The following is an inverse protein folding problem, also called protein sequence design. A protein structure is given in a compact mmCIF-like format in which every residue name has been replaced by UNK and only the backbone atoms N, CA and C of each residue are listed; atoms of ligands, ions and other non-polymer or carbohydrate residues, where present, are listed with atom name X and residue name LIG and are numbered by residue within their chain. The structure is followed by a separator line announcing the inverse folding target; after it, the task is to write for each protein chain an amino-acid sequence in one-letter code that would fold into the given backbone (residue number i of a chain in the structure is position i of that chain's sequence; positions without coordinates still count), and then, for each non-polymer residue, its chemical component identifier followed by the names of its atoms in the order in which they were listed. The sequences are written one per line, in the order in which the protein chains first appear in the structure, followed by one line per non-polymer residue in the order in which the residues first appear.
data_IF_973985842439
#
_entry.id   IF_973985842439
#
_cell.length_a   1.000
_cell.length_b   1.000
_cell.length_c   1.000
_cell.angle_alpha   90.00
_cell.angle_beta   90.00
_cell.angle_gamma   90.00
#
_symmetry.space_group_name_H-M   'P 1'
#
loop_
_entity.id
_entity.type
_entity.pdbx_description
1 polymer ?
#
# COMPACT_ATOMS: atom_id res chain seq x y z
N UNK A 1 -35.44 43.24 -9.76
CA UNK A 1 -35.19 42.31 -9.25
C UNK A 1 -34.34 41.35 -9.00
N UNK A 2 -32.91 41.45 -9.30
CA UNK A 2 -31.63 40.46 -9.33
C UNK A 2 -31.99 39.55 -8.28
N UNK A 3 -32.73 38.53 -7.96
CA UNK A 3 -31.95 37.34 -7.32
C UNK A 3 -30.61 36.97 -7.02
N UNK A 4 -29.98 37.48 -6.09
CA UNK A 4 -28.77 37.05 -5.82
C UNK A 4 -28.46 35.86 -5.12
N UNK A 5 -28.59 34.61 -5.92
CA UNK A 5 -28.56 33.43 -5.71
C UNK A 5 -27.47 33.14 -5.29
N UNK A 6 -27.23 33.49 -3.33
CA UNK A 6 -25.94 33.66 -2.43
C UNK A 6 -25.58 31.90 -3.07
N UNK A 7 -24.12 31.85 -3.75
CA UNK A 7 -23.53 30.21 -3.46
C UNK A 7 -23.59 29.87 -2.26
N UNK A 8 -24.09 28.60 -1.80
CA UNK A 8 -23.76 28.28 -0.38
C UNK A 8 -22.27 27.56 -0.81
N UNK A 9 -20.99 27.90 -0.27
CA UNK A 9 -19.89 27.59 -0.31
C UNK A 9 -19.93 26.68 0.80
N UNK A 10 -19.61 25.47 0.10
CA UNK A 10 -19.08 24.28 0.75
C UNK A 10 -18.41 24.48 2.24
N UNK A 11 -18.03 23.92 2.95
CA UNK A 11 -17.38 23.53 4.52
C UNK A 11 -16.25 22.95 4.13
N UNK A 12 -15.23 23.13 4.20
CA UNK A 12 -13.57 22.19 3.70
C UNK A 12 -13.73 20.97 4.61
N UNK A 13 -14.40 20.83 5.78
CA UNK A 13 -14.87 19.59 6.06
C UNK A 13 -15.87 18.96 5.43
N UNK A 14 -16.82 19.05 4.46
CA UNK A 14 -17.47 18.45 3.58
C UNK A 14 -16.84 18.09 2.56
N UNK A 15 -15.46 19.05 1.98
CA UNK A 15 -14.53 18.81 1.09
C UNK A 15 -14.14 17.89 1.36
N UNK A 16 -13.21 17.71 2.43
CA UNK A 16 -11.96 16.95 2.50
C UNK A 16 -12.26 15.90 3.42
N UNK A 17 -12.95 16.45 4.56
CA UNK A 17 -13.34 14.89 5.63
C UNK A 17 -12.74 13.33 5.42
N UNK A 18 -13.39 12.91 4.28
CA UNK A 18 -12.76 11.86 3.78
C UNK A 18 -11.53 11.41 2.92
N UNK A 19 -10.85 12.60 2.90
CA UNK A 19 -9.42 12.56 2.22
C UNK A 19 -8.41 12.23 3.42
N UNK A 20 -7.45 11.87 2.46
CA UNK A 20 -5.63 11.47 4.05
C UNK A 20 -5.24 12.99 4.27
N UNK A 21 -6.32 14.29 3.84
CA UNK A 21 -5.42 15.41 3.71
C UNK A 21 -5.62 15.99 5.62
N UNK A 22 -4.70 15.81 6.05
CA UNK A 22 -5.39 16.54 7.59
C UNK A 22 -5.73 18.16 7.50
N UNK A 23 -6.85 18.16 8.69
CA UNK A 23 -6.99 19.78 8.53
C UNK A 23 -6.51 20.66 8.83
N UNK A 24 -5.27 21.27 9.34
CA UNK A 24 -4.32 21.83 9.17
C UNK A 24 -3.68 22.11 8.14
N UNK A 25 -3.86 21.65 6.88
CA UNK A 25 -3.04 21.70 5.24
C UNK A 25 -4.68 22.66 4.68
N UNK A 26 -5.73 22.35 5.27
CA UNK A 26 -7.20 23.07 4.67
C UNK A 26 -6.91 23.79 4.09
N UNK A 27 -6.28 25.05 4.88
CA UNK A 27 -6.30 26.63 4.70
C UNK A 27 -5.46 26.82 3.07
N UNK A 28 -4.85 25.93 2.33
CA UNK A 28 -3.92 25.90 1.08
C UNK A 28 -5.37 26.34 0.34
N UNK A 29 -6.41 25.96 0.29
CA UNK A 29 -7.35 25.81 -0.77
C UNK A 29 -8.69 26.66 -0.85
N UNK A 30 -8.98 27.28 -1.55
CA UNK A 30 -10.22 28.03 -1.83
C UNK A 30 -12.05 27.50 -2.00
N UNK A 31 -12.29 27.45 -0.86
CA UNK A 31 -13.77 26.89 -1.16
C UNK A 31 -14.72 27.83 -2.34
N UNK A 32 -14.54 28.67 -2.77
CA UNK A 32 -15.24 29.56 -3.26
C UNK A 32 -14.81 28.75 -4.86
N UNK A 33 -14.00 29.09 -5.00
CA UNK A 33 -13.60 28.44 -6.35
C UNK A 33 -13.72 26.64 -6.59
N UNK A 34 -13.91 26.16 -5.79
CA UNK A 34 -14.06 24.77 -5.82
C UNK A 34 -14.70 23.91 -7.36
N UNK A 35 -15.82 24.79 -7.67
CA UNK A 35 -16.28 23.96 -8.76
C UNK A 35 -15.81 24.83 -9.92
N UNK A 36 -14.97 25.67 -10.35
CA UNK A 36 -14.09 26.27 -11.02
C UNK A 36 -13.10 25.20 -11.83
N UNK A 37 -13.60 25.84 -12.93
CA UNK A 37 -12.38 24.81 -13.97
C UNK A 37 -11.27 25.51 -13.97
N UNK A 38 -9.58 25.02 -14.33
CA UNK A 38 -8.43 25.70 -14.79
C UNK A 38 -8.70 25.57 -16.06
N UNK A 39 -8.33 26.67 -16.96
CA UNK A 39 -8.22 26.27 -18.46
C UNK A 39 -7.18 26.12 -18.17
N UNK A 40 -6.46 25.25 -19.25
CA UNK A 40 -5.09 24.36 -19.75
C UNK A 40 -5.05 25.12 -21.07
N UNK A 41 -3.35 25.56 -21.33
CA UNK A 41 -2.29 25.36 -20.21
C UNK A 41 -2.01 26.90 -19.78
N UNK A 42 -2.22 27.34 -18.27
CA UNK A 42 -1.54 28.41 -18.11
C UNK A 42 -0.31 28.60 -17.15
N UNK A 43 0.33 29.02 -17.28
CA UNK A 43 1.78 29.31 -16.46
C UNK A 43 1.62 30.40 -15.42
N UNK A 44 0.47 30.74 -15.57
CA UNK A 44 0.26 32.08 -14.77
C UNK A 44 -0.86 31.56 -13.30
N UNK A 45 -1.01 30.32 -13.58
CA UNK A 45 -2.32 29.51 -12.93
C UNK A 45 -1.70 29.35 -11.28
N UNK A 46 -2.76 30.21 -10.55
CA UNK A 46 -2.07 30.74 -9.13
C UNK A 46 -2.15 29.74 -7.89
N UNK A 47 -1.22 29.42 -7.08
CA UNK A 47 -0.87 28.64 -6.09
C UNK A 47 -2.05 27.80 -5.74
N UNK A 48 -3.29 28.98 -5.12
CA UNK A 48 -4.13 28.15 -4.44
C UNK A 48 -5.31 27.67 -5.35
N UNK A 49 -5.77 27.91 -6.75
CA UNK A 49 -6.00 27.61 -8.11
C UNK A 49 -5.42 26.07 -8.15
N UNK A 50 -4.48 26.07 -8.54
CA UNK A 50 -3.99 24.67 -8.76
C UNK A 50 -4.09 23.67 -7.94
N UNK A 51 -4.18 24.59 -6.03
CA UNK A 51 -4.44 23.33 -5.25
C UNK A 51 -5.52 22.86 -4.84
N UNK A 52 -6.49 23.97 -5.02
CA UNK A 52 -8.06 23.39 -5.14
C UNK A 52 -8.48 23.04 -6.35
N UNK A 53 -7.75 22.72 -7.52
CA UNK A 53 -8.55 21.97 -8.42
C UNK A 53 -8.04 20.33 -8.33
N UNK A 54 -6.44 20.34 -7.43
CA UNK A 54 -5.82 19.02 -7.15
C UNK A 54 -6.74 18.42 -6.12
N UNK A 55 -7.19 19.05 -5.15
CA UNK A 55 -8.05 18.87 -3.79
C UNK A 55 -9.27 18.46 -4.10
N UNK A 56 -9.87 18.80 -5.34
CA UNK A 56 -10.88 18.21 -5.69
C UNK A 56 -10.92 16.66 -6.41
N UNK A 57 -9.95 16.92 -7.14
CA UNK A 57 -9.74 15.68 -7.94
C UNK A 57 -9.53 14.37 -7.02
N UNK A 58 -8.97 14.75 -5.41
CA UNK A 58 -8.41 13.98 -4.52
C UNK A 58 -9.70 13.43 -4.06
N UNK A 59 -10.62 14.63 -4.00
CA UNK A 59 -12.07 14.54 -2.40
C UNK A 59 -12.96 13.49 -4.00
N UNK A 60 -12.83 13.43 -5.26
CA UNK A 60 -14.36 13.23 -6.31
C UNK A 60 -13.31 11.62 -6.10
N UNK A 61 -11.55 11.38 -6.28
CA UNK A 61 -11.13 9.89 -6.35
C UNK A 61 -11.21 9.10 -4.78
N UNK A 62 -11.66 10.29 -3.94
CA UNK A 62 -11.65 9.44 -3.18
C UNK A 62 -12.54 8.70 -2.95
N UNK A 63 -13.97 9.41 -2.84
CA UNK A 63 -15.00 8.88 -2.79
C UNK A 63 -15.93 8.11 -3.34
N UNK A 64 -15.89 8.19 -5.24
CA UNK A 64 -15.73 6.99 -6.38
C UNK A 64 -15.36 6.01 -6.30
N UNK A 65 -16.07 4.54 -6.81
CA UNK A 65 -15.64 3.78 -6.55
C UNK A 65 -14.75 3.07 -7.75
N UNK A 66 -14.43 4.13 -8.74
CA UNK A 66 -13.66 4.45 -9.70
C UNK A 66 -12.20 4.01 -9.40
N UNK A 67 -11.73 3.40 -10.43
CA UNK A 67 -10.08 2.13 -9.90
C UNK A 67 -9.48 2.16 -11.24
N UNK A 68 -8.39 1.78 -11.08
CA UNK A 68 -7.53 0.95 -12.19
C UNK A 68 -7.68 1.83 -13.69
N UNK A 69 -7.92 1.42 -14.68
CA UNK A 69 -7.75 1.44 -16.22
C UNK A 69 -8.99 3.05 -16.43
N UNK A 70 -10.17 2.49 -15.55
CA UNK A 70 -11.14 3.35 -15.73
C UNK A 70 -10.76 4.87 -14.99
N UNK A 71 -10.13 4.74 -13.31
CA UNK A 71 -9.84 6.11 -12.72
C UNK A 71 -8.53 6.77 -13.36
N UNK A 72 -7.95 6.08 -14.88
CA UNK A 72 -6.66 6.80 -15.19
C UNK A 72 -7.34 7.40 -16.71
N UNK A 73 -8.25 6.96 -17.00
CA UNK A 73 -9.15 8.02 -18.02
C UNK A 73 -9.80 9.52 -17.55
N UNK A 74 -10.15 9.00 -16.09
CA UNK A 74 -11.12 9.97 -15.65
C UNK A 74 -9.96 10.91 -15.41
N UNK A 75 -8.36 10.53 -14.99
CA UNK A 75 -7.30 11.63 -14.46
C UNK A 75 -6.65 12.11 -15.66
N UNK A 76 -6.59 11.29 -17.03
CA UNK A 76 -6.21 12.39 -17.97
C UNK A 76 -7.26 12.95 -18.90
N UNK A 77 -8.31 13.09 -18.57
CA UNK A 77 -9.91 14.10 -18.60
C UNK A 77 -9.57 15.69 -17.57
N UNK A 78 -9.33 14.58 -16.88
CA UNK A 78 -9.38 16.14 -15.37
C UNK A 78 -8.46 17.01 -15.51
N UNK A 79 -7.40 16.35 -16.00
CA UNK A 79 -6.39 17.54 -16.10
C UNK A 79 -5.50 17.25 -17.29
N UNK A 80 -6.20 17.20 -18.63
CA UNK A 80 -6.20 17.54 -20.01
C UNK A 80 -5.59 18.84 -20.35
N UNK A 81 -4.13 18.74 -20.91
CA UNK A 81 -4.03 20.24 -21.05
C UNK A 81 -2.90 21.02 -19.95
N UNK A 82 -2.73 20.26 -18.68
CA UNK A 82 -1.76 20.26 -17.85
C UNK A 82 -0.44 19.66 -17.84
N UNK A 83 0.03 20.96 -17.51
CA UNK A 83 1.63 20.26 -17.48
C UNK A 83 2.54 20.20 -16.50
N UNK A 84 3.66 19.81 -16.08
CA UNK A 84 4.50 19.40 -15.29
C UNK A 84 4.52 20.71 -14.49
N UNK A 85 4.29 21.90 -14.86
CA UNK A 85 5.27 23.25 -13.96
C UNK A 85 3.54 23.81 -13.37
N UNK A 86 2.68 23.19 -13.89
CA UNK A 86 1.07 23.75 -13.41
C UNK A 86 1.23 22.68 -11.91
N UNK A 87 1.60 21.26 -12.20
CA UNK A 87 1.68 20.23 -11.14
C UNK A 87 2.37 21.20 -9.74
N UNK A 88 3.52 21.20 -10.54
CA UNK A 88 4.56 22.16 -9.15
C UNK A 88 4.42 23.55 -8.50
N UNK A 89 3.13 24.22 -9.65
CA UNK A 89 2.34 25.69 -8.74
C UNK A 89 1.38 24.93 -7.89
N UNK A 90 0.66 23.65 -7.33
CA UNK A 90 0.30 23.29 -6.31
C UNK A 90 1.11 22.76 -5.14
N UNK A 91 0.59 23.10 -4.07
CA UNK A 91 0.92 23.05 -2.90
C UNK A 91 1.37 20.94 -2.78
N UNK A 92 2.76 21.39 -1.98
CA UNK A 92 3.37 19.81 -2.70
C UNK A 92 2.59 18.57 -1.92
N UNK A 93 1.55 18.47 -0.45
CA UNK A 93 1.20 17.61 -0.17
C UNK A 93 -0.07 17.33 -0.67
N UNK A 94 -0.46 18.05 -1.85
CA UNK A 94 -2.09 17.65 -2.33
C UNK A 94 -0.86 17.09 -3.62
N UNK A 95 -0.36 17.34 -4.51
CA UNK A 95 0.03 16.82 -5.37
C UNK A 95 1.01 15.43 -4.79
N UNK A 96 1.37 15.08 -4.07
CA UNK A 96 1.58 13.78 -3.54
C UNK A 96 1.05 12.98 -3.25
N UNK A 97 -0.52 13.63 -2.29
CA UNK A 97 -1.88 12.84 -1.86
C UNK A 97 -2.40 12.33 -3.17
N UNK A 98 -2.55 13.19 -4.54
CA UNK A 98 -2.74 12.72 -6.30
C UNK A 98 -2.08 11.38 -6.23
N UNK A 99 -0.77 11.45 -6.19
CA UNK A 99 -0.09 9.96 -6.55
C UNK A 99 -0.59 9.53 -6.16
N UNK A 100 -0.37 9.54 -4.29
CA UNK A 100 -0.95 8.19 -3.78
C UNK A 100 -2.27 8.02 -3.81
N UNK A 101 -3.54 8.50 -4.12
CA UNK A 101 -4.56 7.84 -4.54
C UNK A 101 -4.73 7.40 -5.55
N UNK A 102 -4.38 8.04 -6.61
CA UNK A 102 -3.74 7.13 -8.21
C UNK A 102 -3.33 5.71 -7.97
N UNK A 103 -2.07 5.74 -7.36
CA UNK A 103 -1.50 4.94 -7.19
C UNK A 103 -2.47 3.12 -6.27
N UNK A 104 -2.88 3.84 -4.90
CA UNK A 104 -4.16 2.90 -3.79
C UNK A 104 -5.05 2.42 -4.69
N UNK A 105 -5.59 3.15 -5.55
CA UNK A 105 -6.71 2.66 -6.54
C UNK A 105 -6.30 2.41 -7.85
N UNK A 106 -4.90 1.99 -8.07
CA UNK A 106 -4.34 0.60 -8.90
C UNK A 106 -3.86 1.45 -10.74
N UNK A 107 -3.99 2.29 -10.35
CA UNK A 107 -3.36 3.45 -11.54
C UNK A 107 -1.30 3.23 -11.61
N UNK A 108 -0.95 2.86 -12.08
CA UNK A 108 0.58 2.77 -12.12
C UNK A 108 1.05 4.01 -12.46
N UNK A 109 1.55 4.71 -11.53
CA UNK A 109 2.17 6.32 -11.68
C UNK A 109 3.75 6.13 -11.57
N UNK A 110 4.44 5.39 -12.01
CA UNK A 110 5.91 4.97 -12.37
C UNK A 110 6.26 4.72 -10.86
N UNK A 111 7.78 5.09 -10.81
CA UNK A 111 8.72 4.55 -9.79
C UNK A 111 8.32 5.47 -8.35
N UNK A 112 8.16 4.68 -6.97
CA UNK A 112 7.52 5.31 -5.98
C UNK A 112 8.28 7.03 -5.91
N UNK A 113 9.94 6.36 -6.01
CA UNK A 113 10.64 7.28 -5.81
C UNK A 113 10.34 8.83 -6.48
N UNK A 114 9.97 8.45 -8.10
CA UNK A 114 9.82 9.59 -8.68
C UNK A 114 9.13 11.14 -8.40
N UNK A 115 9.42 12.36 -8.66
CA UNK A 115 8.74 13.10 -8.19
C UNK A 115 7.15 13.31 -8.17
N UNK A 116 6.31 13.72 -7.42
CA UNK A 116 4.86 14.19 -7.77
C UNK A 116 4.63 14.79 -8.93
N UNK A 117 4.96 15.33 -9.28
CA UNK A 117 4.61 16.51 -10.34
C UNK A 117 4.76 16.04 -11.55
N UNK A 118 6.24 15.12 -11.54
CA UNK A 118 6.92 14.51 -12.70
C UNK A 118 5.97 13.50 -13.42
N UNK A 119 5.81 12.27 -11.78
CA UNK A 119 5.04 11.05 -11.89
C UNK A 119 3.58 11.50 -12.63
N UNK A 120 3.07 12.69 -12.34
CA UNK A 120 1.45 12.95 -12.66
C UNK A 120 1.38 13.65 -13.91
N UNK A 121 2.55 14.62 -14.42
CA UNK A 121 2.82 14.80 -15.73
C UNK A 121 3.09 13.84 -16.65
N UNK A 122 4.19 12.91 -16.47
CA UNK A 122 4.46 11.70 -16.99
C UNK A 122 3.21 10.96 -17.31
N UNK A 123 2.24 10.35 -16.51
CA UNK A 123 1.08 9.82 -16.68
C UNK A 123 0.11 10.27 -17.74
N UNK A 124 -0.12 12.16 -17.74
CA UNK A 124 -0.99 12.46 -18.87
C UNK A 124 -0.57 12.28 -20.01
N UNK A 125 1.08 12.13 -20.24
CA UNK A 125 1.46 11.42 -21.83
C UNK A 125 1.24 10.15 -22.02
N UNK A 126 0.43 9.25 -21.34
CA UNK A 126 0.10 8.05 -21.80
C UNK A 126 -0.74 7.79 -22.38
N UNK A 127 -0.77 7.39 -23.83
CA UNK A 127 -1.20 6.60 -24.77
C UNK A 127 -2.51 5.51 -23.87
N UNK A 128 -1.91 4.99 -23.35
CA UNK A 128 -2.34 3.33 -22.55
C UNK A 128 -2.18 3.23 -21.12
N UNK A 129 -2.93 3.16 -21.20
CA UNK A 129 -3.17 2.14 -19.40
C UNK A 129 -2.02 1.18 -19.62
N UNK A 130 -0.60 1.29 -18.43
CA UNK A 130 0.15 0.90 -17.82
C UNK A 130 0.19 -0.39 -16.98
N UNK A 131 0.49 -1.41 -16.99
CA UNK A 131 -0.07 -2.47 -16.17
C UNK A 131 1.37 -2.65 -14.93
N UNK A 132 1.33 -2.63 -13.62
CA UNK A 132 1.89 -2.93 -12.41
C UNK A 132 3.10 -3.93 -13.06
N UNK A 133 4.71 -3.25 -12.32
CA UNK A 133 5.88 -4.40 -13.06
C UNK A 133 5.75 -5.18 -11.62
N UNK A 134 5.42 -6.46 -11.79
CA UNK A 134 5.14 -7.64 -10.83
C UNK A 134 5.83 -7.21 -9.32
N UNK A 135 7.32 -6.89 -9.45
CA UNK A 135 7.90 -6.47 -8.09
C UNK A 135 7.22 -5.70 -7.27
N UNK A 136 6.74 -4.63 -7.88
CA UNK A 136 6.01 -3.59 -7.47
C UNK A 136 4.66 -4.05 -6.91
N UNK A 137 3.96 -4.69 -7.86
CA UNK A 137 2.61 -5.14 -7.84
C UNK A 137 2.45 -6.14 -6.42
N UNK A 138 3.47 -6.99 -6.50
CA UNK A 138 3.27 -7.21 -4.96
C UNK A 138 3.17 -7.02 -3.50
N UNK A 139 3.85 -5.91 -3.44
CA UNK A 139 4.59 -5.11 -2.26
C UNK A 139 3.43 -3.93 -2.17
N UNK A 140 2.88 -3.34 -3.25
CA UNK A 140 1.76 -2.02 -3.37
C UNK A 140 0.57 -2.37 -2.31
N UNK A 141 0.04 -1.79 -1.54
CA UNK A 141 -1.46 -1.58 -0.99
C UNK A 141 -2.17 -0.98 -1.98
N UNK A 142 -3.34 -1.70 -1.69
CA UNK A 142 -4.58 -1.12 -3.11
C UNK A 142 -5.94 -1.22 -2.22
N UNK A 143 -6.57 -0.37 -2.78
CA UNK A 143 -8.24 -0.14 -2.58
C UNK A 143 -8.76 -1.41 -2.72
N UNK A 144 -9.77 -2.22 -1.55
CA UNK A 144 -10.45 -3.46 -1.46
C UNK A 144 -11.14 -3.30 -3.39
N UNK A 145 -11.71 -2.50 -3.65
CA UNK A 145 -12.60 -2.38 -4.70
C UNK A 145 -12.12 -2.24 -6.13
N UNK A 146 -10.30 -2.02 -6.09
CA UNK A 146 -9.59 -2.27 -7.36
C UNK A 146 -9.46 -3.59 -7.55
N UNK A 147 -9.24 -3.97 -8.60
CA UNK A 147 -9.18 -4.99 -9.95
C UNK A 147 -7.70 -5.22 -9.21
N UNK A 148 -6.59 -4.85 -9.33
CA UNK A 148 -5.29 -5.09 -8.49
C UNK A 148 -5.47 -4.93 -7.58
N UNK A 149 -6.31 -5.30 -6.37
CA UNK A 149 -6.23 -5.75 -5.21
C UNK A 149 -6.98 -7.08 -5.17
N UNK A 150 -8.21 -7.58 -5.97
CA UNK A 150 -8.51 -8.88 -6.31
C UNK A 150 -7.45 -9.55 -7.32
N UNK A 151 -6.50 -9.31 -7.88
CA UNK A 151 -5.65 -9.89 -8.14
C UNK A 151 -4.56 -10.90 -7.61
N UNK A 152 -4.52 -9.30 -6.68
CA UNK A 152 -3.17 -9.68 -5.83
C UNK A 152 -3.56 -10.98 -4.37
N UNK A 153 -5.22 -10.99 -4.07
CA UNK A 153 -5.46 -11.66 -3.01
C UNK A 153 -5.86 -13.02 -4.37
N UNK A 154 -6.16 -12.99 -5.14
CA UNK A 154 -6.37 -14.54 -5.85
C UNK A 154 -4.87 -14.99 -6.00
N UNK A 155 -3.56 -14.32 -6.25
CA UNK A 155 -2.54 -14.75 -6.31
C UNK A 155 -1.99 -15.53 -5.03
N UNK A 156 -2.46 -14.59 -4.15
CA UNK A 156 -2.00 -15.09 -2.70
C UNK A 156 -2.48 -16.21 -1.99
N UNK A 157 -4.22 -16.74 -2.86
CA UNK A 157 -4.97 -17.80 -2.33
C UNK A 157 -3.87 -19.11 -3.28
N UNK A 158 -3.92 -18.75 -4.45
CA UNK A 158 -3.28 -19.85 -5.07
C UNK A 158 -2.12 -20.40 -4.80
N UNK A 159 -1.01 -19.68 -4.32
CA UNK A 159 0.41 -19.63 -3.45
C UNK A 159 -0.13 -20.45 -2.35
N UNK A 160 -1.18 -20.43 -1.50
CA UNK A 160 -1.80 -21.44 -0.26
C UNK A 160 -1.97 -22.18 -0.51
N UNK A 161 -2.86 -22.52 -1.42
CA UNK A 161 -3.45 -23.60 -1.73
C UNK A 161 -2.26 -24.69 -2.40
N UNK A 162 -1.01 -24.09 -3.21
CA UNK A 162 -0.16 -24.86 -3.37
C UNK A 162 0.73 -25.74 -2.42
N UNK A 163 0.99 -24.86 -1.38
CA UNK A 163 1.68 -24.85 -0.56
C UNK A 163 1.49 -26.08 0.82
N UNK A 164 0.04 -26.24 0.57
CA UNK A 164 -0.45 -26.92 1.48
C UNK A 164 -0.73 -28.47 0.92
N UNK A 165 -0.66 -28.70 -0.70
CA UNK A 165 -0.74 -30.05 -1.15
C UNK A 165 0.71 -30.53 -1.41
N UNK A 166 1.82 -29.42 -1.25
CA UNK A 166 3.03 -29.88 -0.87
C UNK A 166 3.62 -30.88 0.45
N UNK A 167 2.76 -30.20 1.47
CA UNK A 167 2.96 -30.49 2.82
C UNK A 167 2.34 -31.88 3.07
N UNK A 168 1.66 -32.22 2.10
CA UNK A 168 0.10 -32.95 2.96
C UNK A 168 1.18 -34.46 2.03
N UNK A 169 1.71 -34.53 0.66
CA UNK A 169 2.48 -35.44 0.12
C UNK A 169 3.96 -35.50 0.75
N UNK A 170 4.42 -35.33 1.65
CA UNK A 170 5.39 -35.49 1.86
C UNK A 170 5.66 -36.11 3.28
N UNK A 171 4.26 -35.75 4.55
CA UNK A 171 3.52 -36.52 5.11
C UNK A 171 3.36 -37.91 5.04
N UNK A 172 2.79 -38.08 3.74
CA UNK A 172 2.38 -39.52 3.61
C UNK A 172 3.36 -40.31 2.85
N UNK A 173 4.55 -39.60 2.25
CA UNK A 173 6.22 -40.16 2.01
C UNK A 173 6.71 -40.70 3.51
N UNK A 174 6.60 -40.65 4.21
CA UNK A 174 7.78 -40.18 5.22
C UNK A 174 6.72 -41.60 6.18
N UNK A 175 5.53 -41.60 6.37
CA UNK A 175 4.74 -42.12 7.22
C UNK A 175 4.92 -43.82 6.50
N UNK A 176 4.85 -43.57 4.96
CA UNK A 176 4.84 -44.98 4.34
C UNK A 176 6.69 -46.12 4.41
N UNK A 177 7.59 -45.47 5.35
CA UNK A 177 8.83 -45.95 5.36
C UNK A 177 8.97 -46.52 6.17
N UNK A 178 7.84 -45.96 7.64
CA UNK A 178 7.93 -46.66 9.01
C UNK A 178 7.99 -47.72 8.91
N UNK A 179 7.33 -48.62 7.98
CA UNK A 179 6.01 -49.50 8.83
C UNK A 179 6.61 -51.05 7.99
N UNK A 180 7.53 -50.86 8.02
CA UNK A 180 8.46 -52.32 7.92
C UNK A 180 9.38 -52.23 8.68
N UNK A 181 9.42 -53.21 9.72
CA UNK A 181 10.41 -53.14 11.06
C UNK A 181 9.27 -54.20 11.99
N UNK A 182 9.50 -55.12 11.63
CA UNK A 182 8.86 -56.78 13.02
C UNK A 182 10.04 -56.29 13.67
N UNK A 183 9.98 -56.49 14.96
CA UNK A 183 11.06 -56.87 16.20
C UNK A 183 11.17 -58.04 16.45
N UNK A 184 12.36 -59.17 16.07
CA UNK A 184 12.45 -60.51 16.27
C UNK A 184 12.42 -60.56 18.10
N UNK A 185 11.94 -61.45 19.09
CA UNK A 185 12.00 -61.47 20.44
C UNK A 185 13.23 -62.11 20.54
N UNK A 186 14.42 -61.78 21.10
CA UNK A 186 15.04 -62.87 22.13
C UNK A 186 15.55 -62.26 23.54
N UNK A 187 15.17 -63.47 24.68
CA UNK A 187 15.36 -63.25 25.76
C UNK A 187 16.58 -63.95 26.56
N UNK A 188 16.71 -63.02 27.63
CA UNK A 188 17.34 -63.53 28.89
C UNK A 188 19.40 -62.70 28.84
N UNK A 189 19.95 -62.77 30.35
CA UNK A 189 19.75 -62.57 31.53
C UNK A 189 21.12 -62.25 32.38
N UNK A 190 20.53 -61.75 32.89
CA UNK A 190 21.44 -61.60 34.61
C UNK A 190 23.14 -60.95 34.33
N UNK A 191 23.21 -60.32 35.36
CA UNK A 191 24.35 -60.46 36.66
C UNK A 191 25.05 -59.10 36.52
N UNK A 192 26.03 -58.48 37.21
CA UNK A 192 26.32 -58.32 38.37
C UNK A 192 26.89 -57.34 39.33
N UNK A 193 26.84 -55.95 40.19
CA UNK A 193 27.87 -55.86 41.32
C UNK A 193 29.04 -55.08 40.55
N UNK A 194 28.88 -53.47 41.20
CA UNK A 194 30.11 -53.16 42.39
C UNK A 194 30.79 -52.22 42.19
N UNK A 195 30.42 -50.82 42.32
CA UNK A 195 30.77 -49.97 43.92
C UNK A 195 31.91 -49.84 44.19
N UNK A 196 32.44 -48.58 43.95
CA UNK A 196 33.42 -47.89 45.24
C UNK A 196 33.17 -46.57 44.92
N UNK A 197 33.11 -46.16 45.94
CA UNK A 197 32.97 -44.28 46.07
C UNK A 197 34.40 -44.06 47.07
N UNK A 198 34.65 -42.56 46.50
CA UNK A 198 35.39 -41.81 47.64
C UNK A 198 35.37 -40.50 47.25
N UNK A 199 34.91 -39.51 49.25
CA UNK A 199 35.03 -37.85 49.08
C UNK A 199 35.89 -37.61 49.05
N UNK A 200 36.00 -36.09 48.90
CA UNK A 200 36.43 -35.07 49.36
C UNK A 200 36.51 -33.54 48.94
N UNK A 201 35.38 -32.86 49.16
CA UNK A 201 35.66 -31.82 50.32
C UNK A 201 36.90 -30.80 49.99
N UNK A 202 36.42 -29.45 49.55
CA UNK A 202 36.74 -27.98 50.35
C UNK A 202 36.12 -27.38 49.57
N UNK A 203 35.59 -25.78 50.34
CA UNK A 203 34.79 -24.48 50.71
C UNK A 203 35.84 -23.64 49.62
N UNK A 204 35.54 -22.88 48.99
CA UNK A 204 34.98 -21.29 49.48
C UNK A 204 35.06 -20.41 48.32
N UNK A 205 33.44 -20.24 48.81
CA UNK A 205 32.85 -18.76 47.75
C UNK A 205 33.95 -17.35 48.99
N UNK A 206 33.60 -16.14 48.09
CA UNK A 206 32.81 -15.40 47.95
C UNK A 206 33.33 -14.30 46.77
N UNK A 207 32.09 -13.74 45.91
CA UNK A 207 32.09 -12.67 45.02
C UNK A 207 33.41 -11.62 45.00
N UNK A 208 33.17 -11.01 43.82
CA UNK A 208 33.30 -9.68 43.90
C UNK A 208 33.05 -9.44 41.95
N UNK A 209 32.01 -7.94 42.27
CA UNK A 209 31.86 -7.36 40.83
C UNK A 209 32.28 -6.22 40.65
N UNK A 210 32.36 -6.01 39.67
CA UNK A 210 33.27 -4.73 38.87
C UNK A 210 33.85 -5.39 37.54
N UNK A 211 33.48 -4.27 36.53
CA UNK A 211 33.25 -3.05 35.89
C UNK A 211 32.83 -2.96 34.66
#
# INVERSE_FOLDING_TARGET
MASSSRRVVPTLEALLGTTNIKPREWHHIDPEIWEDNVEAPDDEVGITTATTYIARAIADYTDRPTADEELFWEFRQDFEGWTEAMFLRAQPIYTKELKRILRFKGVYTGRINMAPSESLARLLRMEEYLEWPQDVFQSAVFDTRSAAHMLQERALRQQRSEGSVQSTDRRLSSQAQSRTQTPVRTRGRDVDSRQTRDQDQTHARPASKND
#
